data_IF_129006775865
#
_entry.id   IF_129006775865
#
_cell.length_a   1.000
_cell.length_b   1.000
_cell.length_c   1.000
_cell.angle_alpha   90.00
_cell.angle_beta   90.00
_cell.angle_gamma   90.00
#
_symmetry.space_group_name_H-M   'P 1'
#
loop_
_entity.id
_entity.type
_entity.pdbx_description
1 polymer ?
#
# COMPACT_ATOMS: atom_id res chain seq x y z
N UNK A 1 -17.96 34.16 -2.21
CA UNK A 1 -17.35 34.03 -2.94
C UNK A 1 -16.43 32.08 -3.07
N UNK A 2 -16.80 31.70 -3.98
CA UNK A 2 -16.78 29.84 -4.12
C UNK A 2 -14.92 29.92 -4.87
N UNK A 3 -14.27 29.55 -3.56
CA UNK A 3 -12.75 29.02 -4.36
C UNK A 3 -12.85 27.84 -5.21
N UNK A 4 -12.39 28.83 -6.35
CA UNK A 4 -12.15 27.42 -7.47
C UNK A 4 -11.78 26.54 -7.28
N UNK A 5 -11.92 25.41 -6.50
CA UNK A 5 -10.53 24.10 -6.49
C UNK A 5 -10.58 23.98 -8.60
N UNK A 6 -9.08 24.22 -8.05
CA UNK A 6 -8.59 23.80 -9.63
C UNK A 6 -8.78 22.63 -9.96
N UNK A 7 -8.90 22.53 -11.41
CA UNK A 7 -9.10 21.07 -11.73
C UNK A 7 -7.93 19.78 -11.36
N UNK A 8 -7.02 20.65 -11.40
CA UNK A 8 -5.60 19.85 -11.26
C UNK A 8 -5.41 19.13 -9.94
N UNK A 9 -6.54 19.42 -8.70
CA UNK A 9 -6.35 19.08 -7.61
C UNK A 9 -7.51 17.92 -7.46
N UNK A 10 -8.57 17.82 -8.22
CA UNK A 10 -9.69 16.78 -8.59
C UNK A 10 -8.66 15.78 -9.28
N UNK A 11 -8.20 16.08 -9.91
CA UNK A 11 -7.41 14.57 -10.99
C UNK A 11 -6.39 13.79 -9.88
N UNK A 12 -5.71 15.48 -9.58
CA UNK A 12 -4.11 14.36 -8.38
C UNK A 12 -4.91 13.60 -7.02
N UNK A 13 -6.16 13.87 -6.46
CA UNK A 13 -6.69 13.09 -5.29
C UNK A 13 -7.40 11.92 -5.78
N UNK A 14 -7.57 11.35 -7.58
CA UNK A 14 -8.53 10.54 -8.00
C UNK A 14 -6.87 9.39 -8.11
N UNK A 15 -6.16 9.67 -8.77
CA UNK A 15 -5.06 9.22 -9.22
C UNK A 15 -4.53 8.46 -7.70
N UNK A 16 -4.14 9.26 -6.40
CA UNK A 16 -3.91 8.78 -4.94
C UNK A 16 -4.96 7.48 -5.01
N UNK A 17 -6.13 7.77 -4.67
CA UNK A 17 -7.00 6.64 -4.71
C UNK A 17 -6.85 5.62 -5.38
N UNK A 18 -6.68 5.74 -6.25
CA UNK A 18 -6.29 4.56 -7.43
C UNK A 18 -4.64 4.24 -7.50
N UNK A 19 -3.94 4.65 -6.78
CA UNK A 19 -3.09 4.33 -6.13
C UNK A 19 -3.05 3.36 -4.73
N UNK A 20 -3.60 3.71 -3.90
CA UNK A 20 -4.09 3.28 -2.86
C UNK A 20 -4.94 2.07 -3.17
N UNK A 21 -6.24 1.94 -4.07
CA UNK A 21 -6.90 0.79 -3.86
C UNK A 21 -5.89 -0.70 -4.75
N UNK A 22 -4.98 0.25 -5.78
CA UNK A 22 -4.23 -1.33 -6.13
C UNK A 22 -3.26 -1.53 -5.11
N UNK A 23 -2.49 -0.86 -4.41
CA UNK A 23 -1.57 -1.17 -2.96
C UNK A 23 -2.53 -2.68 -2.51
N UNK A 24 -3.56 -1.90 -1.98
CA UNK A 24 -4.81 -2.54 -1.30
C UNK A 24 -4.96 -3.37 -1.47
N UNK A 25 -5.46 -4.02 -3.05
CA UNK A 25 -5.79 -5.28 -3.81
C UNK A 25 -4.68 -6.23 -3.69
N UNK A 26 -3.43 -5.67 -4.09
CA UNK A 26 -2.21 -6.45 -3.48
C UNK A 26 -1.84 -6.72 -2.57
N UNK A 27 -1.65 -6.24 -1.43
CA UNK A 27 -1.55 -6.58 -0.38
C UNK A 27 -1.94 -7.47 0.14
N UNK A 28 -3.77 -7.32 -0.11
CA UNK A 28 -4.58 -8.58 0.54
C UNK A 28 -4.93 -9.85 -0.38
N UNK A 29 -4.32 -9.31 -1.79
CA UNK A 29 -4.38 -10.82 -2.53
C UNK A 29 -2.87 -11.90 -1.72
N UNK A 30 -2.19 -11.06 -1.13
CA UNK A 30 -0.41 -11.74 -0.41
C UNK A 30 -1.53 -12.28 1.26
N UNK A 31 -1.66 -11.47 1.83
CA UNK A 31 -2.69 -11.80 2.97
C UNK A 31 -3.74 -13.25 2.46
N UNK A 32 -4.13 -12.99 1.56
CA UNK A 32 -5.28 -14.74 1.42
C UNK A 32 -4.12 -15.20 1.24
N UNK A 33 -3.41 -15.21 0.80
CA UNK A 33 -2.29 -16.33 0.12
C UNK A 33 -1.53 -16.89 1.08
N UNK A 34 -1.02 -16.36 2.44
CA UNK A 34 -0.46 -16.30 3.28
C UNK A 34 -1.40 -17.00 4.81
N UNK A 35 -2.47 -16.54 4.71
CA UNK A 35 -4.03 -17.49 5.51
C UNK A 35 -4.31 -19.08 4.91
N UNK A 36 -3.64 -19.06 3.84
CA UNK A 36 -3.93 -20.24 3.12
C UNK A 36 -5.68 -20.36 2.18
N UNK A 37 -6.26 -19.00 1.85
CA UNK A 37 -7.32 -19.09 1.63
C UNK A 37 -7.18 -18.54 0.16
N UNK A 38 -6.12 -18.44 -0.39
CA UNK A 38 -6.09 -18.19 -2.44
C UNK A 38 -5.25 -19.60 -3.42
N UNK A 39 -4.07 -19.66 -2.97
CA UNK A 39 -3.13 -20.61 -3.02
C UNK A 39 -2.54 -21.56 -1.95
N UNK A 40 -3.25 -22.67 -1.85
CA UNK A 40 -2.52 -23.47 -0.61
C UNK A 40 -1.50 -24.25 -0.38
N UNK A 41 -0.78 -24.30 0.45
CA UNK A 41 1.00 -24.38 0.68
C UNK A 41 1.90 -23.25 0.62
N UNK A 42 1.45 -21.97 0.85
CA UNK A 42 1.81 -20.69 1.06
C UNK A 42 1.63 -20.25 1.95
N UNK A 43 1.20 -20.91 3.28
CA UNK A 43 1.00 -20.82 4.64
C UNK A 43 1.77 -20.04 4.91
N UNK A 44 1.87 -18.59 5.77
CA UNK A 44 2.90 -18.03 6.64
C UNK A 44 2.15 -17.00 7.38
N UNK A 45 1.46 -17.41 8.37
CA UNK A 45 0.86 -16.44 9.54
C UNK A 45 1.73 -15.24 9.86
N UNK A 46 2.66 -15.64 10.23
CA UNK A 46 3.54 -14.73 10.71
C UNK A 46 4.08 -13.14 9.10
N UNK A 47 4.01 -13.80 7.95
CA UNK A 47 4.14 -12.72 7.26
C UNK A 47 2.78 -12.36 6.84
N UNK A 48 1.45 -13.41 6.84
CA UNK A 48 -0.13 -12.76 6.46
C UNK A 48 -0.17 -11.84 7.65
N UNK A 49 0.07 -11.89 9.15
CA UNK A 49 0.18 -10.68 9.94
C UNK A 49 0.76 -9.80 9.65
N UNK A 50 1.56 -9.63 10.19
CA UNK A 50 2.59 -8.16 8.88
C UNK A 50 1.70 -7.49 7.89
N UNK A 51 1.35 -8.23 6.44
CA UNK A 51 0.21 -8.22 4.99
C UNK A 51 -0.64 -7.21 5.67
N UNK A 52 -1.28 -7.51 6.84
CA UNK A 52 -2.57 -7.63 7.16
C UNK A 52 -2.52 -5.71 8.10
N UNK A 53 -1.58 -5.55 8.47
CA UNK A 53 -1.34 -4.47 9.19
C UNK A 53 -0.97 -3.42 8.11
N UNK A 54 0.03 -3.62 7.19
CA UNK A 54 -0.28 -3.12 5.42
C UNK A 54 -0.97 -2.68 5.17
N UNK A 55 -1.88 -3.83 5.10
CA UNK A 55 -3.54 -3.36 4.59
C UNK A 55 -4.69 -3.03 5.54
N UNK A 56 -4.47 -2.65 6.68
CA UNK A 56 -5.10 -1.85 7.24
C UNK A 56 -4.96 -0.54 7.21
N UNK A 57 -3.57 -0.03 7.22
CA UNK A 57 -3.22 1.29 7.28
C UNK A 57 -3.39 1.75 6.01
N UNK A 58 -3.42 0.89 4.58
CA UNK A 58 -3.46 1.39 3.64
C UNK A 58 -5.17 1.82 3.41
N UNK A 59 -6.26 1.14 3.91
CA UNK A 59 -7.33 0.85 4.09
C UNK A 59 -7.80 2.14 4.60
N UNK A 60 -7.11 2.78 5.81
CA UNK A 60 -7.81 3.45 6.61
C UNK A 60 -6.91 5.09 5.98
N UNK A 61 -5.72 4.79 5.55
CA UNK A 61 -5.61 6.03 4.61
C UNK A 61 -6.69 6.09 3.55
N UNK A 62 -7.17 5.57 2.64
CA UNK A 62 -8.05 5.54 1.26
C UNK A 62 -9.22 6.03 1.94
N UNK A 63 -9.89 5.35 3.33
CA UNK A 63 -10.95 6.08 3.57
C UNK A 63 -11.10 7.60 3.78
N UNK A 64 -9.80 8.17 4.75
CA UNK A 64 -9.53 9.34 5.01
C UNK A 64 -9.13 10.16 4.01
N UNK A 65 -8.92 9.92 2.49
CA UNK A 65 -8.89 10.73 1.67
C UNK A 65 -10.08 11.47 1.01
N UNK A 66 -11.47 10.73 1.50
CA UNK A 66 -13.09 11.34 1.54
C UNK A 66 -12.85 12.96 2.35
N UNK A 67 -12.06 12.75 3.40
CA UNK A 67 -12.13 14.13 4.38
C UNK A 67 -11.63 15.43 3.27
N UNK A 68 -12.63 16.52 4.07
CA UNK A 68 -12.39 17.67 3.37
C UNK A 68 -10.82 18.23 3.58
N UNK A 69 -10.49 19.01 2.60
CA UNK A 69 -9.21 19.87 2.13
C UNK A 69 -8.63 20.24 3.50
N UNK A 70 -7.89 20.94 3.51
CA UNK A 70 -6.26 20.33 3.40
C UNK A 70 -5.45 19.51 3.61
N UNK A 71 -6.14 18.40 4.23
CA UNK A 71 -5.21 17.42 5.00
C UNK A 71 -5.41 16.12 4.01
N UNK A 72 -6.13 16.28 2.71
CA UNK A 72 -6.56 15.11 2.45
C UNK A 72 -5.78 13.89 1.67
N UNK A 73 -4.33 14.43 1.47
CA UNK A 73 -3.58 13.74 0.88
C UNK A 73 -1.90 13.01 2.12
N UNK A 74 -2.61 13.67 3.46
CA UNK A 74 -1.59 13.71 3.89
C UNK A 74 -1.76 11.66 4.78
N UNK A 75 -2.94 11.31 4.94
CA UNK A 75 -3.03 9.70 5.47
C UNK A 75 -2.71 9.21 3.90
N UNK A 76 -2.43 9.55 3.24
CA UNK A 76 -1.96 8.66 1.52
C UNK A 76 -0.46 8.71 1.87
N UNK A 77 -0.03 10.01 1.74
CA UNK A 77 1.64 9.69 2.33
C UNK A 77 1.99 8.97 3.40
N UNK A 78 1.60 9.23 4.85
CA UNK A 78 1.63 8.48 5.96
C UNK A 78 1.72 6.82 5.55
N UNK A 79 0.80 6.53 5.12
CA UNK A 79 0.47 4.96 5.18
C UNK A 79 1.70 4.42 4.21
N UNK A 80 1.34 5.26 2.77
CA UNK A 80 2.37 4.77 2.00
C UNK A 80 4.25 4.48 2.11
N UNK A 81 4.19 5.52 2.66
CA UNK A 81 5.50 5.60 4.12
C UNK A 81 5.76 4.56 4.81
N UNK A 82 4.84 4.10 5.67
CA UNK A 82 4.55 3.29 6.53
C UNK A 82 4.43 1.95 5.11
N UNK A 83 3.95 1.95 4.40
CA UNK A 83 3.97 0.45 3.61
C UNK A 83 5.18 0.11 3.27
N UNK A 84 5.72 1.06 2.84
CA UNK A 84 7.23 0.77 1.99
C UNK A 84 8.52 0.60 3.42
N UNK A 85 8.30 0.89 4.41
CA UNK A 85 8.91 0.45 5.52
C UNK A 85 8.29 -0.63 5.74
N UNK A 86 7.14 -1.42 5.78
CA UNK A 86 6.81 -3.12 5.85
C UNK A 86 7.04 -3.62 4.69
N UNK A 87 7.25 -3.32 3.72
CA UNK A 87 7.73 -4.30 2.87
C UNK A 87 9.17 -4.65 2.46
N UNK A 88 10.29 -3.70 3.09
CA UNK A 88 11.62 -3.44 3.26
C UNK A 88 12.22 -4.70 4.14
N UNK A 89 10.97 -4.35 5.10
CA UNK A 89 11.35 -5.15 6.70
C UNK A 89 10.98 -6.86 6.22
N UNK A 90 10.13 -7.01 5.24
CA UNK A 90 9.40 -8.32 4.55
C UNK A 90 11.13 -8.57 3.22
N UNK A 91 11.24 -8.17 2.71
CA UNK A 91 12.44 -8.19 1.73
C UNK A 91 13.75 -8.65 3.11
N UNK A 92 14.16 -7.66 4.02
CA UNK A 92 14.76 -8.20 5.20
C UNK A 92 14.83 -9.73 5.59
N UNK A 93 13.76 -9.93 5.92
CA UNK A 93 13.28 -11.07 6.07
C UNK A 93 13.35 -12.67 5.10
N UNK A 94 13.53 -12.19 4.31
CA UNK A 94 13.22 -13.26 3.11
C UNK A 94 14.97 -13.20 2.68
N UNK A 95 15.56 -12.05 2.88
CA UNK A 95 17.43 -12.19 2.76
C UNK A 95 17.65 -12.86 4.01
N UNK A 96 17.41 -12.36 4.93
CA UNK A 96 17.97 -13.26 6.03
C UNK A 96 17.72 -14.27 6.28
N UNK A 97 16.63 -15.16 5.44
CA UNK A 97 15.93 -16.33 5.25
C UNK A 97 14.67 -16.40 6.43
N UNK A 98 14.32 -15.54 6.95
CA UNK A 98 13.08 -15.81 8.25
C UNK A 98 11.79 -16.23 7.36
N UNK A 99 11.65 -15.11 6.47
CA UNK A 99 10.58 -15.37 6.08
C UNK A 99 10.39 -16.05 4.80
N UNK A 100 9.23 -16.38 3.91
CA UNK A 100 9.06 -17.05 2.91
C UNK A 100 9.60 -16.69 1.58
N UNK A 101 10.54 -17.37 1.28
CA UNK A 101 11.16 -17.59 -0.13
C UNK A 101 10.93 -17.64 -1.67
N UNK A 102 9.70 -17.74 -1.56
CA UNK A 102 8.95 -18.18 -3.00
C UNK A 102 9.09 -17.09 -3.81
N UNK A 103 9.55 -17.73 -5.15
CA UNK A 103 9.04 -16.48 -6.25
C UNK A 103 7.85 -15.53 -6.12
N UNK A 104 6.58 -16.18 -5.88
CA UNK A 104 5.22 -15.63 -5.65
C UNK A 104 5.61 -14.47 -4.71
N UNK A 105 6.61 -14.92 -3.58
CA UNK A 105 6.63 -13.64 -2.38
C UNK A 105 7.56 -12.55 -2.79
N UNK A 106 8.72 -13.05 -3.82
CA UNK A 106 9.57 -11.90 -4.08
C UNK A 106 8.64 -11.17 -5.05
N UNK A 107 7.71 -11.58 -6.24
CA UNK A 107 7.56 -10.92 -7.42
C UNK A 107 5.91 -9.78 -6.68
N UNK A 108 5.38 -10.47 -5.18
CA UNK A 108 4.18 -9.78 -4.81
C UNK A 108 4.92 -8.35 -4.19
N UNK A 109 5.60 -8.59 -3.26
CA UNK A 109 6.61 -7.55 -2.63
C UNK A 109 7.15 -6.57 -3.34
N UNK A 110 7.96 -7.32 -4.75
CA UNK A 110 8.58 -5.83 -5.51
C UNK A 110 7.49 -5.08 -6.11
N UNK A 111 5.99 -5.58 -6.69
CA UNK A 111 5.30 -5.07 -7.11
C UNK A 111 4.61 -4.00 -6.43
N UNK A 112 4.14 -4.47 -4.69
CA UNK A 112 3.96 -3.68 -3.72
C UNK A 112 4.45 -2.41 -3.88
N UNK A 113 5.73 -2.82 -3.24
CA UNK A 113 6.86 -2.26 -3.19
C UNK A 113 6.87 -0.71 -4.46
N UNK A 114 7.31 -1.26 -5.41
CA UNK A 114 7.15 -0.38 -6.90
C UNK A 114 5.67 0.71 -6.93
N UNK A 115 4.77 -0.05 -7.00
CA UNK A 115 3.52 0.60 -6.58
C UNK A 115 3.21 1.97 -5.75
N UNK A 116 4.26 1.23 -4.11
CA UNK A 116 4.18 2.41 -2.99
C UNK A 116 5.00 3.34 -3.47
N UNK A 117 6.39 3.09 -3.88
CA UNK A 117 7.24 4.37 -4.21
C UNK A 117 6.17 5.25 -4.85
N UNK A 118 5.50 4.84 -6.63
CA UNK A 118 5.17 5.30 -7.63
C UNK A 118 3.85 6.48 -6.93
N UNK A 119 3.14 5.97 -6.00
CA UNK A 119 2.17 6.11 -5.45
C UNK A 119 2.66 7.39 -4.48
N UNK A 120 3.48 7.62 -3.56
CA UNK A 120 4.13 8.45 -2.56
C UNK A 120 4.97 9.81 -3.24
N UNK A 121 5.24 9.37 -4.73
CA UNK A 121 6.13 10.04 -5.54
C UNK A 121 4.36 11.26 -6.19
N UNK A 122 4.25 10.50 -6.51
CA UNK A 122 2.81 11.35 -6.55
C UNK A 122 2.20 12.28 -5.48
N UNK A 123 2.00 11.72 -4.13
CA UNK A 123 1.20 12.32 -3.16
C UNK A 123 2.08 13.85 -2.53
N UNK A 124 3.64 13.68 -3.11
CA UNK A 124 4.93 13.95 -2.33
C UNK A 124 4.91 15.58 -4.08
N UNK A 125 4.21 15.46 -4.93
CA UNK A 125 4.43 16.68 -6.23
C UNK A 125 3.39 17.30 -5.29
N UNK A 126 4.24 18.96 -5.36
CA UNK A 126 3.30 19.96 -5.07
C UNK A 126 2.79 20.30 -6.24
N UNK A 127 1.35 20.75 -6.13
CA UNK A 127 0.16 21.04 -7.42
C UNK A 127 0.54 22.02 -8.00
#
# INVERSE_FOLDING_TARGET
MIPARSVGGFGTIWRVRSFLLLQIAIVLSMVSIHFGQLIRGYDHRAAGATELVIAAVLVAALLLTWMPAPGSRRPATAAQSFGILGVLGGFLTIATGIGPRTTLDLTLNAALLLTLIAGLAITLRKP
#
